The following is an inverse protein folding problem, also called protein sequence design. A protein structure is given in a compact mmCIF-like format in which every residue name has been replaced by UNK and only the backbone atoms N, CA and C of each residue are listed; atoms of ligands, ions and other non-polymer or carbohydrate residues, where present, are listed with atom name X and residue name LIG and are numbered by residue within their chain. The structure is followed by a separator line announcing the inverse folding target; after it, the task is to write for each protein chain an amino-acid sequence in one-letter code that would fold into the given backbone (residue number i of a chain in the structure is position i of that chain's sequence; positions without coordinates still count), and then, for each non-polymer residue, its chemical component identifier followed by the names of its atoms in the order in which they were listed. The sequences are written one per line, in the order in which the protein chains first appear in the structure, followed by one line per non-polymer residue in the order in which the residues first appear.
data_IF_922038183702
#
_entry.id   IF_922038183702
#
_cell.length_a   1.000
_cell.length_b   1.000
_cell.length_c   1.000
_cell.angle_alpha   90.00
_cell.angle_beta   90.00
_cell.angle_gamma   90.00
#
_symmetry.space_group_name_H-M   'P 1'
#
loop_
_entity.id
_entity.type
_entity.pdbx_description
1 polymer ?
#
# COMPACT_ATOMS: atom_id res chain seq x y z
N UNK A 1 -3.69 -92.98 -19.17
CA UNK A 1 -2.44 -91.80 -18.60
C UNK A 1 -2.01 -90.81 -19.29
N UNK A 2 -2.50 -89.64 -19.73
CA UNK A 2 -2.47 -88.71 -20.54
C UNK A 2 -0.75 -87.73 -20.47
N UNK A 3 0.03 -88.35 -20.88
CA UNK A 3 1.36 -87.59 -20.73
C UNK A 3 1.09 -85.96 -21.25
N UNK A 4 0.94 -84.72 -20.53
CA UNK A 4 0.82 -83.53 -20.88
C UNK A 4 2.32 -83.44 -21.74
N UNK A 5 1.84 -82.63 -23.26
CA UNK A 5 2.56 -81.98 -23.66
C UNK A 5 3.57 -81.39 -23.10
N UNK A 6 4.66 -81.80 -23.07
CA UNK A 6 5.96 -80.57 -22.21
C UNK A 6 5.85 -78.76 -22.96
N UNK A 7 5.31 -78.95 -24.11
CA UNK A 7 4.93 -77.76 -24.51
C UNK A 7 4.47 -76.70 -23.61
N UNK A 8 3.12 -77.33 -23.06
CA UNK A 8 2.42 -76.59 -21.62
C UNK A 8 3.13 -76.16 -20.62
N UNK A 9 4.12 -77.42 -20.47
CA UNK A 9 5.13 -77.17 -18.83
C UNK A 9 5.98 -76.16 -19.27
N UNK A 10 6.40 -75.87 -20.39
CA UNK A 10 7.36 -74.56 -21.35
C UNK A 10 6.49 -73.12 -21.31
N UNK A 11 5.52 -73.34 -21.65
CA UNK A 11 4.68 -72.16 -21.68
C UNK A 11 4.30 -72.02 -20.37
N UNK A 12 3.63 -72.48 -19.54
CA UNK A 12 3.45 -71.88 -18.28
C UNK A 12 5.27 -71.58 -17.30
N UNK A 13 5.82 -71.97 -17.65
CA UNK A 13 7.65 -71.54 -17.06
C UNK A 13 7.71 -70.41 -17.57
N UNK A 14 7.43 -70.03 -18.91
CA UNK A 14 7.90 -68.36 -19.34
C UNK A 14 6.91 -67.84 -18.72
N UNK A 15 5.41 -68.24 -18.59
CA UNK A 15 4.41 -66.54 -18.19
C UNK A 15 4.55 -66.78 -16.59
N UNK A 16 5.24 -67.77 -15.69
CA UNK A 16 5.28 -67.65 -14.52
C UNK A 16 6.70 -66.84 -14.43
N UNK A 17 7.83 -66.82 -15.01
CA UNK A 17 8.61 -65.93 -15.45
C UNK A 17 8.62 -64.40 -15.91
N UNK A 18 7.63 -64.72 -16.88
CA UNK A 18 7.35 -62.64 -17.51
C UNK A 18 6.48 -62.47 -16.15
N UNK A 19 5.37 -63.02 -15.36
CA UNK A 19 4.87 -62.50 -14.03
C UNK A 19 5.69 -62.45 -13.50
N UNK A 20 6.65 -62.86 -12.73
CA UNK A 20 7.62 -62.70 -12.14
C UNK A 20 8.58 -61.64 -12.12
N UNK A 21 9.34 -61.13 -13.49
CA UNK A 21 9.83 -59.93 -13.77
C UNK A 21 8.52 -58.75 -13.37
N UNK A 22 7.99 -59.12 -13.90
CA UNK A 22 6.91 -57.60 -14.24
C UNK A 22 6.30 -57.30 -12.65
N UNK A 23 6.03 -58.76 -11.88
CA UNK A 23 5.84 -58.09 -10.22
C UNK A 23 7.37 -57.38 -9.46
N UNK A 24 8.81 -57.67 -10.17
CA UNK A 24 9.92 -57.41 -9.67
C UNK A 24 9.44 -55.59 -9.82
N UNK A 25 9.61 -55.43 -11.34
CA UNK A 25 9.98 -54.32 -11.88
C UNK A 25 8.65 -53.09 -10.94
N UNK A 26 7.04 -53.54 -11.14
CA UNK A 26 6.32 -52.79 -10.54
C UNK A 26 6.79 -52.27 -8.71
N UNK A 27 7.17 -53.42 -7.95
CA UNK A 27 7.74 -53.55 -6.82
C UNK A 27 9.10 -52.65 -6.82
N UNK A 28 10.04 -52.58 -7.82
CA UNK A 28 11.05 -51.44 -7.69
C UNK A 28 10.12 -50.13 -8.21
N UNK A 29 9.57 -50.00 -9.12
CA UNK A 29 8.98 -48.07 -9.19
C UNK A 29 8.34 -48.01 -8.43
N UNK A 30 7.68 -48.62 -7.58
CA UNK A 30 6.32 -48.24 -6.39
C UNK A 30 7.40 -47.57 -5.26
N UNK A 31 8.97 -48.07 -4.85
CA UNK A 31 9.77 -48.18 -4.12
C UNK A 31 10.26 -46.70 -4.51
N UNK A 32 10.59 -46.35 -5.28
CA UNK A 32 11.24 -45.23 -5.98
C UNK A 32 10.37 -44.01 -5.96
N UNK A 33 9.02 -44.54 -6.41
CA UNK A 33 7.53 -43.53 -6.20
C UNK A 33 7.49 -42.77 -4.88
N UNK A 34 8.08 -43.81 -4.04
CA UNK A 34 7.50 -43.22 -2.71
C UNK A 34 8.68 -42.16 -1.94
N UNK A 35 9.75 -42.79 -2.34
CA UNK A 35 11.07 -41.49 -2.16
C UNK A 35 10.76 -40.79 -2.68
N UNK A 36 10.44 -39.81 -4.30
CA UNK A 36 10.30 -39.66 -4.41
C UNK A 36 9.31 -38.70 -4.00
N UNK A 37 7.97 -38.97 -4.02
CA UNK A 37 6.78 -38.35 -3.37
C UNK A 37 6.94 -37.64 -1.60
N UNK A 38 7.91 -38.58 -1.09
CA UNK A 38 8.32 -38.21 -0.02
C UNK A 38 8.98 -36.76 0.13
N UNK A 39 10.44 -36.55 -0.93
CA UNK A 39 10.97 -35.47 -1.33
C UNK A 39 10.18 -34.26 -1.77
N UNK A 40 9.29 -35.04 -2.32
CA UNK A 40 8.72 -33.35 -2.83
C UNK A 40 7.47 -32.90 -2.12
N UNK A 41 6.76 -34.19 -1.12
CA UNK A 41 6.11 -33.37 0.05
C UNK A 41 6.88 -32.67 0.62
N UNK A 42 8.03 -32.86 1.33
CA UNK A 42 9.09 -31.78 1.91
C UNK A 42 9.60 -30.62 1.54
N UNK A 43 9.89 -30.85 0.02
CA UNK A 43 10.00 -29.59 -0.24
C UNK A 43 9.23 -28.39 -0.75
N UNK A 44 7.77 -29.03 -0.61
CA UNK A 44 6.45 -28.07 -0.91
C UNK A 44 6.25 -27.73 0.56
N UNK A 45 6.27 -28.33 1.80
CA UNK A 45 6.38 -27.65 2.90
C UNK A 45 7.39 -26.75 3.42
N UNK A 46 8.94 -27.22 3.22
CA UNK A 46 9.58 -25.77 3.07
C UNK A 46 9.61 -25.06 2.63
N UNK A 47 8.75 -24.79 1.25
CA UNK A 47 8.35 -23.53 0.90
C UNK A 47 7.16 -23.05 1.38
N UNK A 48 5.79 -23.61 1.49
CA UNK A 48 5.02 -23.56 2.61
C UNK A 48 5.57 -22.90 3.95
N UNK A 49 6.43 -23.38 4.64
CA UNK A 49 7.03 -22.30 5.96
C UNK A 49 7.35 -21.14 5.42
N UNK A 50 8.11 -21.10 4.23
CA UNK A 50 9.06 -19.83 4.01
C UNK A 50 8.11 -18.72 3.47
N UNK A 51 6.61 -19.03 2.73
CA UNK A 51 5.27 -17.95 2.85
C UNK A 51 4.80 -17.81 3.67
N UNK A 52 4.74 -18.70 4.79
CA UNK A 52 4.08 -18.55 6.18
C UNK A 52 5.03 -17.32 6.69
N UNK A 53 6.17 -17.94 6.97
CA UNK A 53 6.96 -16.66 7.59
C UNK A 53 7.21 -15.12 6.89
N UNK A 54 7.35 -15.46 5.73
CA UNK A 54 7.08 -13.95 4.73
C UNK A 54 5.80 -13.53 4.79
N UNK A 55 4.79 -14.14 5.47
CA UNK A 55 3.34 -13.17 5.14
C UNK A 55 3.34 -12.48 6.52
N UNK A 56 3.80 -13.14 7.56
CA UNK A 56 4.01 -13.35 9.29
C UNK A 56 4.81 -11.98 9.13
N UNK A 57 5.85 -11.94 8.67
CA UNK A 57 6.94 -10.52 8.53
C UNK A 57 6.05 -9.69 7.60
N UNK A 58 5.32 -9.44 6.94
CA UNK A 58 4.93 -8.49 5.67
C UNK A 58 3.77 -7.73 6.57
N UNK A 59 3.28 -8.47 7.18
CA UNK A 59 1.96 -8.62 8.70
C UNK A 59 2.46 -7.50 9.74
N UNK A 60 3.69 -8.16 10.37
CA UNK A 60 4.42 -6.96 11.39
C UNK A 60 4.92 -6.13 10.69
N UNK A 61 5.19 -5.90 9.46
CA UNK A 61 5.50 -4.57 8.73
C UNK A 61 3.94 -3.94 8.47
N UNK A 62 3.47 -4.63 8.21
CA UNK A 62 2.00 -3.63 8.00
C UNK A 62 1.43 -2.79 9.40
N UNK A 63 1.81 -3.71 10.37
CA UNK A 63 1.48 -2.84 11.71
C UNK A 63 2.05 -1.80 12.37
N UNK A 64 3.62 -2.20 11.79
CA UNK A 64 4.36 -1.05 12.26
C UNK A 64 4.13 0.14 11.25
N UNK A 65 3.71 0.10 9.93
CA UNK A 65 3.47 1.35 9.36
C UNK A 65 2.04 2.08 9.56
N UNK A 66 1.11 1.03 9.85
CA UNK A 66 -0.07 1.51 10.73
C UNK A 66 0.27 2.36 11.43
N UNK A 67 0.97 2.65 12.81
CA UNK A 67 1.68 2.49 14.31
C UNK A 67 1.93 3.86 13.63
N UNK A 68 2.99 4.04 12.61
CA UNK A 68 3.73 4.89 11.73
C UNK A 68 2.54 6.30 11.30
N UNK A 69 1.27 5.63 10.48
CA UNK A 69 0.24 6.39 9.69
C UNK A 69 -0.65 7.44 11.10
N UNK A 70 -0.71 6.32 11.87
CA UNK A 70 -1.87 6.99 13.27
C UNK A 70 -1.22 8.11 14.13
N UNK A 71 0.74 7.74 14.16
CA UNK A 71 1.30 8.86 14.85
C UNK A 71 1.11 10.05 14.26
N UNK A 72 1.54 10.44 12.33
CA UNK A 72 1.13 10.88 11.91
C UNK A 72 0.26 12.04 11.80
N UNK A 73 -1.31 11.27 11.57
CA UNK A 73 -2.30 11.36 11.89
C UNK A 73 -2.81 12.64 12.95
N UNK A 74 -2.18 11.78 14.43
CA UNK A 74 -1.82 12.69 15.60
C UNK A 74 -1.28 14.05 15.73
N UNK A 75 -0.39 13.80 14.84
CA UNK A 75 0.64 15.22 14.78
C UNK A 75 -0.22 16.35 13.72
N UNK A 76 -1.02 15.26 13.02
CA UNK A 76 -1.51 16.46 11.87
C UNK A 76 -2.44 16.89 12.35
N UNK A 77 -3.66 16.50 12.89
CA UNK A 77 -4.93 16.52 13.76
C UNK A 77 -4.48 18.02 14.86
N UNK A 78 -3.27 17.56 15.67
CA UNK A 78 -2.61 18.32 16.72
C UNK A 78 -2.64 19.70 15.85
N UNK A 79 -1.51 19.87 15.01
CA UNK A 79 -1.23 20.86 14.03
C UNK A 79 -2.55 21.63 13.27
N UNK A 80 -3.30 21.02 13.33
CA UNK A 80 -4.56 21.45 12.86
C UNK A 80 -5.22 22.19 14.09
N UNK A 81 -5.32 21.83 15.32
CA UNK A 81 -5.91 21.94 16.12
C UNK A 81 -4.96 23.48 16.32
N UNK A 82 -4.02 23.96 16.55
CA UNK A 82 -3.21 24.93 16.68
C UNK A 82 -3.36 25.91 15.75
N UNK A 83 -3.80 25.42 14.62
CA UNK A 83 -3.89 26.49 13.61
C UNK A 83 -5.56 26.71 13.36
N UNK A 84 -6.47 26.71 14.41
CA UNK A 84 -7.59 26.81 14.42
C UNK A 84 -7.49 27.48 15.22
N UNK A 85 -7.27 27.40 16.77
CA UNK A 85 -7.30 28.37 17.39
C UNK A 85 -6.71 29.35 17.47
N UNK A 86 -5.48 29.34 16.44
CA UNK A 86 -4.52 30.50 16.40
C UNK A 86 -5.53 31.53 15.15
N UNK A 87 -6.54 31.08 13.90
CA UNK A 87 -7.00 31.56 13.24
C UNK A 87 -8.14 32.21 14.46
N UNK A 88 -9.01 31.30 15.62
CA UNK A 88 -9.82 31.73 16.25
C UNK A 88 -9.52 33.50 17.25
N UNK A 89 -8.20 33.03 17.73
CA UNK A 89 -7.57 34.21 18.36
C UNK A 89 -7.21 35.43 17.16
N UNK A 90 -7.13 35.24 16.18
CA UNK A 90 -7.16 36.42 14.84
C UNK A 90 -8.29 36.55 14.97
N UNK A 91 -9.36 35.58 14.72
CA UNK A 91 -10.36 36.42 14.22
C UNK A 91 -11.49 37.19 15.66
N UNK A 92 -11.11 36.80 16.99
CA UNK A 92 -11.70 37.42 18.12
C UNK A 92 -10.88 38.78 18.57
N UNK A 93 -9.87 38.97 17.57
CA UNK A 93 -8.66 40.56 17.70
C UNK A 93 -9.72 41.43 16.83
N UNK A 94 -9.83 40.52 15.83
CA UNK A 94 -10.29 41.17 14.37
C UNK A 94 -12.07 41.87 14.45
N UNK A 95 -12.61 42.14 15.34
CA UNK A 95 -13.61 43.03 16.16
C UNK A 95 -14.02 44.10 15.16
N UNK A 96 -13.01 44.44 14.55
CA UNK A 96 -13.38 45.60 13.32
C UNK A 96 -13.73 45.15 12.19
N UNK A 97 -15.06 45.46 11.90
CA UNK A 97 -15.52 44.65 10.36
C UNK A 97 -15.30 45.32 9.02
N UNK A 98 -13.60 46.42 9.24
CA UNK A 98 -13.35 46.67 7.71
C UNK A 98 -12.40 45.53 7.32
N UNK A 99 -11.79 44.99 7.88
CA UNK A 99 -10.95 43.64 7.23
C UNK A 99 -11.36 42.30 6.14
N UNK A 100 -12.42 41.83 6.57
CA UNK A 100 -12.80 41.00 6.00
C UNK A 100 -14.30 41.80 4.77
N UNK A 101 -14.21 43.03 4.93
CA UNK A 101 -15.10 43.90 3.81
C UNK A 101 -13.66 44.29 2.74
N UNK A 102 -12.66 44.63 3.06
CA UNK A 102 -11.63 44.92 2.57
C UNK A 102 -11.37 43.79 1.54
N UNK A 103 -11.02 42.34 2.33
CA UNK A 103 -10.70 41.21 1.47
C UNK A 103 -11.75 41.38 0.49
N UNK A 104 -12.83 41.23 0.32
CA UNK A 104 -13.65 41.16 -0.45
C UNK A 104 -14.26 41.28 -1.19
N UNK A 105 -13.63 42.85 -1.42
CA UNK A 105 -13.47 44.22 -2.12
C UNK A 105 -12.16 44.03 -3.03
N UNK A 106 -11.33 43.53 -2.37
CA UNK A 106 -9.89 43.21 -3.33
C UNK A 106 -9.79 42.33 -4.19
N UNK A 107 -10.83 40.93 -3.52
CA UNK A 107 -10.52 39.68 -4.45
C UNK A 107 -11.20 40.00 -5.59
N UNK A 108 -12.05 40.90 -5.78
CA UNK A 108 -12.91 41.73 -6.80
C UNK A 108 -12.46 42.47 -7.76
N UNK A 109 -10.81 42.68 -7.45
CA UNK A 109 -10.06 44.11 -8.07
C UNK A 109 -10.49 45.44 -8.49
N UNK A 110 -11.65 45.72 -6.95
CA UNK A 110 -12.59 47.20 -7.47
C UNK A 110 -11.90 47.77 -6.40
N UNK A 111 -10.91 47.65 -5.40
CA UNK A 111 -10.37 48.50 -4.62
C UNK A 111 -8.99 48.67 -4.86
N UNK A 112 -8.29 50.15 -4.50
CA UNK A 112 -6.51 50.27 -4.55
C UNK A 112 -6.11 50.35 -2.95
N UNK A 113 -4.61 50.36 -3.21
CA UNK A 113 -3.83 50.58 -1.93
C UNK A 113 -4.26 51.48 -1.09
N UNK A 114 -3.85 52.68 -1.57
CA UNK A 114 -4.76 54.18 -1.01
C UNK A 114 -6.36 53.71 -0.39
N UNK A 115 -6.89 53.31 -0.74
CA UNK A 115 -8.51 53.27 -0.88
C UNK A 115 -8.57 51.79 0.08
N UNK A 116 -8.11 50.79 0.27
CA UNK A 116 -7.39 50.26 1.35
C UNK A 116 -7.43 50.66 2.76
N UNK A 117 -6.15 51.54 2.78
CA UNK A 117 -5.81 52.09 3.97
C UNK A 117 -6.41 53.44 4.51
N UNK A 118 -7.64 54.20 3.03
CA UNK A 118 -8.17 55.17 3.92
C UNK A 118 -9.43 55.05 4.64
N UNK A 119 -10.12 54.14 3.63
CA UNK A 119 -11.23 53.65 4.13
C UNK A 119 -11.80 52.15 4.68
N UNK A 120 -10.75 51.65 4.62
CA UNK A 120 -10.86 50.32 6.00
C UNK A 120 -9.88 50.58 7.09
N UNK A 121 -8.98 51.50 7.12
CA UNK A 121 -7.78 51.82 8.37
C UNK A 121 -6.65 50.54 8.50
N UNK A 122 -6.79 50.04 7.10
CA UNK A 122 -5.38 49.07 6.93
C UNK A 122 -4.29 49.93 7.07
N UNK A 123 -2.58 49.13 7.77
CA UNK A 123 -1.67 49.84 7.45
C UNK A 123 -1.12 49.88 6.01
N UNK A 124 -0.41 50.17 5.57
CA UNK A 124 0.08 50.33 4.13
C UNK A 124 0.88 49.02 3.54
N UNK A 125 1.46 48.04 4.71
CA UNK A 125 1.81 46.54 4.51
C UNK A 125 0.63 45.30 4.73
N UNK A 126 -0.70 45.61 5.51
CA UNK A 126 -1.25 45.06 5.00
C UNK A 126 -2.29 45.30 3.63
N UNK A 127 -2.62 46.48 3.39
CA UNK A 127 -2.92 46.70 2.16
C UNK A 127 -2.10 46.20 0.94
N UNK A 128 -0.97 45.96 0.95
CA UNK A 128 0.22 45.51 0.07
C UNK A 128 0.10 43.96 -0.38
N UNK A 129 0.05 43.39 1.33
CA UNK A 129 -0.23 42.13 1.30
C UNK A 129 -1.68 41.40 0.62
N UNK A 130 -2.95 42.33 0.57
CA UNK A 130 -4.35 41.70 0.32
C UNK A 130 -4.02 41.81 -1.27
N UNK A 131 -3.33 42.80 -1.53
CA UNK A 131 -3.40 43.26 -2.92
C UNK A 131 -2.31 42.46 -3.85
N UNK A 132 -1.45 41.87 -3.15
CA UNK A 132 -0.41 40.71 -3.81
C UNK A 132 -1.06 39.40 -3.46
N UNK A 133 -2.00 38.90 -2.59
CA UNK A 133 -3.02 37.68 -2.29
C UNK A 133 -3.82 37.79 -3.56
N UNK A 134 -4.63 38.57 -3.69
CA UNK A 134 -5.54 38.71 -4.58
C UNK A 134 -5.63 39.32 -6.00
N UNK A 135 -4.45 39.86 -6.25
CA UNK A 135 -3.84 39.36 -7.61
C UNK A 135 -2.68 39.24 -7.72
N UNK A 136 -2.05 37.85 -8.05
CA UNK A 136 -0.89 37.35 -7.96
C UNK A 136 -0.53 37.49 -8.95
N UNK A 137 -1.17 38.32 -10.32
CA UNK A 137 -0.83 38.00 -11.87
C UNK A 137 -0.29 39.92 -12.02
N UNK A 138 -0.20 40.79 -10.99
CA UNK A 138 0.34 41.94 -11.21
C UNK A 138 1.53 42.51 -11.05
N UNK A 139 2.45 41.50 -11.07
CA UNK A 139 4.42 41.31 -10.50
C UNK A 139 4.52 41.06 -11.76
N UNK A 140 3.81 40.88 -13.31
CA UNK A 140 4.68 40.37 -14.19
C UNK A 140 4.44 41.91 -15.12
N UNK A 141 5.39 42.98 -15.17
CA UNK A 141 6.00 43.37 -15.83
C UNK A 141 6.78 44.92 -15.32
N UNK A 142 7.69 45.35 -15.33
CA UNK A 142 8.37 46.81 -14.89
C UNK A 142 8.42 47.34 -16.23
N UNK A 143 7.80 48.33 -16.81
CA UNK A 143 8.52 49.58 -17.68
C UNK A 143 7.32 50.72 -17.57
#
# INVERSE_FOLDING_TARGET
MTIPPLWLAVAALVLSLAALAVGLSMQRGFKQAQLTRERWFQHQMERLEREHRGLESALAGFGRHIDQLDAQGRETLDRLGQLNARIDAVAADDDQPGFGHALRLASQGRVSVEELIEDFGLSESEARLLMRVSRPDDDSRPL
#
